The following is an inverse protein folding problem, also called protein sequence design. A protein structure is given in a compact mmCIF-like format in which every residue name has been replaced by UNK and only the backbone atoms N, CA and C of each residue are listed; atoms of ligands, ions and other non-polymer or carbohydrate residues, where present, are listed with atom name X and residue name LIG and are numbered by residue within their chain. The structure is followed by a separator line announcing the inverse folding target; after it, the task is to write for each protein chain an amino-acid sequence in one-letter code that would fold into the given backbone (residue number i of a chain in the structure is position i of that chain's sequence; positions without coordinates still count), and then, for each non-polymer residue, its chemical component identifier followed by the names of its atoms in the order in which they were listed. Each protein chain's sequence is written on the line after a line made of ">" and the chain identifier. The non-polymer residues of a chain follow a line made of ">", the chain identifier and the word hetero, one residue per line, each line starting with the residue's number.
data_IF_083973734313
#
_entry.id   IF_083973734313
#
_cell.length_a   1.000
_cell.length_b   1.000
_cell.length_c   1.000
_cell.angle_alpha   90.00
_cell.angle_beta   90.00
_cell.angle_gamma   90.00
#
_symmetry.space_group_name_H-M   'P 1'
#
loop_
_entity.id
_entity.type
_entity.pdbx_description
1 polymer ?
#
# COMPACT_ATOMS: atom_id res chain seq x y z
N UNK A 1 3.70 8.07 -12.78
CA UNK A 1 4.86 8.36 -12.24
C UNK A 1 5.88 9.22 -12.62
N UNK A 2 6.69 9.88 -10.72
CA UNK A 2 7.47 11.20 -11.58
C UNK A 2 9.19 10.27 -10.37
N UNK A 3 9.92 10.82 -11.73
CA UNK A 3 11.29 10.27 -10.83
C UNK A 3 11.78 11.78 -11.49
N UNK A 4 12.66 11.76 -9.69
CA UNK A 4 13.60 12.95 -10.05
C UNK A 4 15.38 12.25 -10.37
N UNK A 5 15.71 13.01 -11.25
CA UNK A 5 17.25 12.39 -11.23
C UNK A 5 18.11 13.31 -10.16
N UNK A 6 19.01 12.14 -9.72
CA UNK A 6 19.61 12.52 -8.62
C UNK A 6 19.48 12.75 -7.48
N UNK A 7 18.15 12.19 -7.29
CA UNK A 7 17.42 12.39 -5.49
C UNK A 7 17.14 10.54 -5.25
N UNK A 8 17.22 10.76 -4.07
CA UNK A 8 16.89 9.12 -3.32
C UNK A 8 15.50 8.91 -3.20
N UNK A 9 14.67 9.78 -4.03
CA UNK A 9 13.26 9.00 -4.52
C UNK A 9 12.46 9.15 -5.16
N UNK A 10 11.21 8.01 -5.56
CA UNK A 10 10.97 7.85 -6.83
C UNK A 10 9.10 8.08 -6.09
N UNK A 11 8.20 8.70 -6.76
CA UNK A 11 6.91 8.91 -6.48
C UNK A 11 6.06 8.27 -8.03
N UNK A 12 5.31 6.97 -7.34
CA UNK A 12 4.21 6.39 -8.13
C UNK A 12 2.79 6.65 -8.19
N UNK A 13 2.21 7.19 -8.97
CA UNK A 13 0.51 7.75 -8.65
C UNK A 13 -0.13 6.48 -9.54
N UNK A 14 -0.48 6.04 -8.79
CA UNK A 14 -1.49 4.84 -8.97
C UNK A 14 -1.16 3.69 -9.85
N UNK A 15 0.07 3.06 -9.83
CA UNK A 15 1.15 2.68 -10.65
C UNK A 15 -0.04 1.07 -11.28
N UNK A 16 -0.93 0.68 -10.61
CA UNK A 16 -1.50 -0.64 -10.47
C UNK A 16 -2.38 -0.41 -11.24
N UNK A 17 -3.24 0.71 -11.47
CA UNK A 17 -4.09 1.23 -12.89
C UNK A 17 -4.07 0.69 -13.53
N UNK A 18 -5.08 -0.69 -14.36
CA UNK A 18 -5.18 -0.68 -15.62
C UNK A 18 -4.38 -1.68 -16.02
N UNK A 19 -2.58 -2.36 -14.82
CA UNK A 19 -2.21 -3.20 -14.95
C UNK A 19 -3.13 -4.90 -14.40
N UNK A 20 -2.49 -5.57 -14.82
CA UNK A 20 -2.59 -7.05 -15.05
C UNK A 20 -1.96 -7.29 -14.07
N UNK A 21 -2.04 -8.87 -13.51
CA UNK A 21 -2.03 -9.08 -12.03
C UNK A 21 -0.75 -9.34 -12.20
N UNK A 22 0.00 -10.08 -13.04
CA UNK A 22 1.80 -10.51 -13.16
C UNK A 22 2.20 -9.39 -13.36
N UNK A 23 1.58 -8.09 -14.35
CA UNK A 23 2.60 -6.94 -14.34
C UNK A 23 2.26 -6.24 -12.96
N UNK A 24 1.30 -6.57 -12.06
CA UNK A 24 1.37 -5.72 -10.56
C UNK A 24 2.71 -6.12 -9.66
N UNK A 25 2.86 -7.70 -9.99
CA UNK A 25 4.04 -7.94 -9.21
C UNK A 25 5.26 -7.53 -9.69
N UNK A 26 5.35 -8.08 -10.77
CA UNK A 26 6.62 -6.84 -11.46
C UNK A 26 7.23 -5.31 -10.71
N UNK A 27 5.69 -4.43 -11.03
CA UNK A 27 5.98 -2.95 -10.58
C UNK A 27 6.51 -3.06 -9.24
N UNK A 28 5.86 -4.48 -7.68
CA UNK A 28 6.17 -4.35 -6.91
C UNK A 28 7.40 -4.76 -6.36
N UNK A 29 8.00 -5.85 -6.92
CA UNK A 29 9.37 -6.06 -7.02
C UNK A 29 10.50 -4.77 -7.87
N UNK A 30 10.29 -4.18 -8.70
CA UNK A 30 10.47 -3.12 -9.19
C UNK A 30 10.82 -2.00 -7.75
N UNK A 31 9.95 -1.94 -7.24
CA UNK A 31 9.67 -0.90 -6.07
C UNK A 31 10.66 -1.13 -4.69
N UNK A 32 10.52 -2.56 -4.89
CA UNK A 32 11.59 -3.06 -3.79
C UNK A 32 12.78 -3.62 -3.89
N UNK A 33 13.02 -3.62 -5.30
CA UNK A 33 14.35 -3.16 -5.77
C UNK A 33 14.84 -1.74 -5.14
N UNK A 34 14.52 -0.66 -5.94
CA UNK A 34 14.57 0.61 -5.58
C UNK A 34 14.87 0.76 -4.32
N UNK A 35 13.81 0.69 -3.04
CA UNK A 35 13.89 0.53 -2.37
C UNK A 35 15.32 -0.03 -1.12
N UNK A 36 15.82 -1.02 -1.98
CA UNK A 36 17.22 -1.73 -1.83
C UNK A 36 18.41 -0.88 -1.74
N UNK A 37 18.35 -0.16 -3.14
CA UNK A 37 19.39 0.53 -3.34
C UNK A 37 19.44 1.84 -2.69
N UNK A 38 18.38 2.06 -1.44
CA UNK A 38 18.53 3.25 -0.66
C UNK A 38 17.65 4.45 -0.48
N UNK A 39 16.63 4.04 -1.85
CA UNK A 39 15.80 4.86 -2.58
C UNK A 39 14.42 4.87 -1.61
N UNK A 40 13.81 6.10 -1.47
CA UNK A 40 12.37 5.76 -0.69
C UNK A 40 11.38 5.89 -2.03
N UNK A 41 10.86 5.10 -1.67
CA UNK A 41 9.66 4.90 -3.00
C UNK A 41 8.25 5.14 -1.98
N UNK A 42 7.54 6.09 -2.94
CA UNK A 42 6.46 6.25 -2.57
C UNK A 42 5.34 5.92 -3.52
N UNK A 43 4.40 4.91 -3.27
CA UNK A 43 3.23 4.49 -4.26
C UNK A 43 2.05 5.21 -3.45
N UNK A 44 1.23 6.06 -4.74
CA UNK A 44 -0.11 6.41 -3.88
C UNK A 44 -1.09 4.96 -4.51
N UNK A 45 -1.89 4.39 -3.75
CA UNK A 45 -2.38 3.42 -3.80
C UNK A 45 -3.97 3.32 -3.77
N UNK A 46 -5.04 2.49 -4.29
CA UNK A 46 -6.21 2.24 -4.25
C UNK A 46 -6.40 0.71 -3.75
N UNK A 47 -5.69 0.01 -4.05
CA UNK A 47 -6.12 -1.47 -3.80
C UNK A 47 -5.47 -1.45 -2.30
N UNK A 48 -5.89 -1.66 -0.97
CA UNK A 48 -6.01 -1.88 0.25
C UNK A 48 -5.25 -2.96 0.72
N UNK A 49 -5.93 -4.30 -0.11
CA UNK A 49 -4.65 -5.28 0.12
C UNK A 49 -3.59 -5.49 -0.25
N UNK A 50 -2.80 -4.64 -1.22
CA UNK A 50 -1.85 -4.34 -1.76
C UNK A 50 -1.04 -3.23 -1.14
N UNK A 51 -1.39 -2.56 -0.28
CA UNK A 51 -0.92 -1.91 -0.13
C UNK A 51 -0.46 -2.30 2.02
N UNK A 52 -1.34 -2.84 2.48
CA UNK A 52 -1.42 -3.16 3.52
C UNK A 52 0.22 -4.55 3.56
N UNK A 53 -0.06 -5.21 2.29
CA UNK A 53 0.90 -6.22 2.10
C UNK A 53 2.33 -5.81 2.25
N UNK A 54 2.40 -4.67 0.59
CA UNK A 54 3.87 -4.50 0.26
C UNK A 54 4.37 -3.45 1.05
N UNK A 55 3.84 -2.31 2.01
CA UNK A 55 4.28 -1.00 2.09
C UNK A 55 5.00 -1.60 3.52
N UNK A 56 6.11 -0.85 3.92
CA UNK A 56 6.74 -0.83 5.15
C UNK A 56 6.28 0.40 5.92
N UNK A 57 5.23 1.44 5.46
CA UNK A 57 4.61 1.96 6.44
C UNK A 57 3.85 3.06 5.40
N UNK A 58 2.27 3.13 5.84
CA UNK A 58 1.15 3.84 5.43
C UNK A 58 1.07 4.95 5.87
N UNK A 59 0.53 5.84 5.20
CA UNK A 59 -0.26 7.23 5.00
C UNK A 59 -1.24 6.93 4.46
N UNK A 60 -2.91 7.15 5.34
CA UNK A 60 -3.90 7.42 5.35
C UNK A 60 -3.92 8.60 4.54
N UNK A 61 -4.98 8.84 3.94
CA UNK A 61 -5.41 10.85 3.34
C UNK A 61 -7.15 10.11 3.46
N UNK A 62 -7.88 11.59 3.97
CA UNK A 62 -8.81 11.70 3.34
C UNK A 62 -9.32 13.23 3.55
N UNK A 63 -9.71 13.29 2.28
CA UNK A 63 -10.33 14.82 2.47
C UNK A 63 -8.93 16.18 2.53
N UNK A 64 -7.43 15.50 2.00
CA UNK A 64 -7.32 16.64 1.79
C UNK A 64 -6.00 16.50 3.27
N UNK A 65 -6.53 15.33 4.22
CA UNK A 65 -5.89 15.34 5.55
C UNK A 65 -5.15 14.00 5.57
N UNK A 66 -4.36 14.23 6.68
CA UNK A 66 -3.46 12.80 6.90
C UNK A 66 -4.10 12.50 8.39
N UNK A 67 -4.80 11.16 8.37
CA UNK A 67 -5.33 10.40 9.59
C UNK A 67 -4.20 9.36 10.44
N UNK A 68 -3.50 9.18 9.39
CA UNK A 68 -2.88 8.38 10.00
C UNK A 68 -1.24 8.08 9.03
N UNK A 69 -0.29 7.48 9.76
CA UNK A 69 0.66 7.40 9.51
C UNK A 69 1.95 6.32 9.85
N UNK A 70 1.83 5.06 9.63
CA UNK A 70 2.33 3.84 10.65
C UNK A 70 2.67 2.76 9.90
N UNK A 71 3.54 1.69 10.76
CA UNK A 71 3.45 0.69 9.85
C UNK A 71 2.16 -0.34 9.27
N UNK A 72 1.93 -0.89 8.58
CA UNK A 72 0.59 -1.71 8.19
C UNK A 72 -0.03 -2.55 9.19
N UNK A 73 1.08 -3.18 10.48
CA UNK A 73 0.08 -3.60 11.25
C UNK A 73 -0.72 -2.97 12.15
N UNK A 74 0.02 -1.93 12.96
CA UNK A 74 -0.37 -0.52 13.37
C UNK A 74 -1.92 -0.16 12.78
N UNK A 75 -1.63 0.48 11.60
CA UNK A 75 -2.92 1.31 11.08
C UNK A 75 -3.78 -0.18 10.41
N UNK A 76 -3.61 -1.33 10.43
CA UNK A 76 -4.58 -2.63 10.65
C UNK A 76 -5.61 -2.80 11.76
N UNK A 77 -4.12 -2.80 12.87
CA UNK A 77 -5.18 -2.60 14.42
C UNK A 77 -5.47 -1.18 14.82
N UNK A 78 -5.68 -0.41 14.48
CA UNK A 78 -6.54 0.99 14.65
C UNK A 78 -7.76 1.14 13.87
N UNK A 79 -7.67 0.34 13.14
CA UNK A 79 -9.43 0.02 11.67
C UNK A 79 -9.48 1.48 11.42
N UNK A 80 -8.45 2.23 11.26
CA UNK A 80 -8.86 3.71 10.49
C UNK A 80 -9.17 3.63 9.01
N UNK A 81 -8.34 2.78 8.42
CA UNK A 81 -8.62 1.91 7.04
C UNK A 81 -10.51 1.70 6.89
N UNK A 82 -10.78 0.74 7.80
CA UNK A 82 -11.89 0.16 7.67
C UNK A 82 -12.94 1.52 7.41
N UNK A 83 -13.07 2.60 8.75
CA UNK A 83 -13.63 3.21 8.97
C UNK A 83 -13.86 4.25 7.41
N UNK A 84 -12.42 4.55 6.71
CA UNK A 84 -12.23 5.33 5.90
C UNK A 84 -13.13 5.11 4.34
N UNK A 85 -12.71 3.75 4.34
CA UNK A 85 -13.28 3.09 2.86
C UNK A 85 -14.51 2.32 3.44
N UNK A 86 -15.25 2.37 4.48
CA UNK A 86 -15.96 1.87 4.55
C UNK A 86 -16.38 0.45 4.35
N UNK A 87 -14.93 -0.70 4.65
CA UNK A 87 -15.31 -2.11 4.56
C UNK A 87 -14.49 -2.49 5.50
N UNK A 88 -14.85 -4.12 5.70
CA UNK A 88 -14.20 -4.80 6.73
C UNK A 88 -12.69 -5.21 5.97
N UNK A 89 -11.86 -5.27 6.98
CA UNK A 89 -10.31 -5.68 6.52
C UNK A 89 -9.94 -6.88 6.87
N UNK A 90 -9.43 -7.92 6.82
CA UNK A 90 -8.97 -8.71 7.47
C UNK A 90 -7.72 -9.83 7.20
N UNK A 91 -6.98 -10.39 8.28
CA UNK A 91 -5.26 -11.06 7.90
C UNK A 91 -5.72 -12.73 7.94
N UNK A 92 -4.47 -12.97 7.14
CA UNK A 92 -4.62 -14.37 6.99
C UNK A 92 -3.42 -14.30 7.37
N UNK A 93 -2.83 -15.51 7.82
CA UNK A 93 -1.24 -16.14 7.72
C UNK A 93 -1.30 -17.53 6.45
N UNK A 94 -0.18 -17.23 5.80
CA UNK A 94 -0.36 -18.43 4.76
C UNK A 94 0.76 -18.56 4.47
N UNK A 95 1.37 -19.43 3.27
CA UNK A 95 2.69 -19.91 3.01
C UNK A 95 3.27 -19.27 2.20
N UNK A 96 2.67 -17.88 2.16
CA UNK A 96 3.26 -17.00 1.23
C UNK A 96 3.50 -15.49 2.13
N UNK A 97 3.39 -15.72 3.58
CA UNK A 97 3.45 -14.57 4.50
C UNK A 97 2.00 -14.01 4.69
N UNK A 98 2.15 -12.87 5.34
CA UNK A 98 0.68 -12.34 5.92
C UNK A 98 -0.36 -11.89 4.35
N UNK A 99 -1.46 -12.01 4.27
CA UNK A 99 -2.20 -11.81 3.06
C UNK A 99 -3.32 -10.80 3.78
N UNK A 100 -3.85 -9.83 2.86
CA UNK A 100 -5.02 -9.47 3.86
C UNK A 100 -6.36 -9.38 2.85
N UNK A 101 -7.28 -8.78 3.46
CA UNK A 101 -8.85 -9.22 2.03
C UNK A 101 -9.84 -8.21 2.94
N UNK A 102 -10.85 -7.80 2.05
CA UNK A 102 -11.69 -6.83 2.25
C UNK A 102 -13.01 -7.40 2.25
N UNK A 103 -14.01 -7.41 3.16
CA UNK A 103 -15.60 -7.85 2.89
C UNK A 103 -16.14 -6.45 3.03
N UNK A 104 -17.37 -6.50 2.51
CA UNK A 104 -18.21 -5.77 2.44
C UNK A 104 -18.55 -5.16 4.51
N UNK A 105 -18.99 -4.01 4.85
CA UNK A 105 -18.95 -3.60 6.16
C UNK A 105 -19.98 -4.03 6.48
N UNK A 106 -19.98 -5.22 8.13
CA UNK A 106 -21.22 -5.26 8.50
C UNK A 106 -22.12 -4.47 9.55
N UNK A 107 -23.55 -4.03 8.87
CA UNK A 107 -24.24 -3.17 9.54
C UNK A 107 -24.32 -3.63 10.74
#
# INVERSE_FOLDING_TARGET
>A
MALAQDTAAVLMDEPTTYLDISHQFRLMETARSLAREGKAVVLVLHDISLALREADVIAVFQDGRLLCCDTPDIVYQKGVMEEVFGVGIHRMDTSHGIQYYCTPKEI
#
